data_IF_509922954915
#
_entry.id   IF_509922954915
#
_cell.length_a   1.000
_cell.length_b   1.000
_cell.length_c   1.000
_cell.angle_alpha   90.00
_cell.angle_beta   90.00
_cell.angle_gamma   90.00
#
_symmetry.space_group_name_H-M   'P 1'
#
loop_
_entity.id
_entity.type
_entity.pdbx_description
1 polymer ?
#
# COMPACT_ATOMS: atom_id res chain seq x y z
N UNK A 1 13.15 6.76 10.90
CA UNK A 1 13.03 6.42 12.39
C UNK A 1 12.81 5.45 12.97
N UNK A 2 13.97 4.59 13.44
CA UNK A 2 13.71 3.27 13.95
C UNK A 2 12.99 3.29 14.90
N UNK A 3 11.60 3.03 15.13
CA UNK A 3 10.93 2.24 15.79
C UNK A 3 10.86 0.83 15.59
N UNK A 4 12.18 0.49 15.77
CA UNK A 4 12.92 -0.78 15.70
C UNK A 4 11.51 -1.46 16.04
N UNK A 5 10.73 -2.39 16.04
CA UNK A 5 9.59 -3.26 16.55
C UNK A 5 10.10 -3.72 17.65
N UNK A 6 9.57 -4.59 18.27
CA UNK A 6 10.43 -5.42 19.21
C UNK A 6 10.97 -6.53 18.88
N UNK A 7 12.09 -6.48 19.48
CA UNK A 7 13.28 -7.49 18.93
C UNK A 7 12.73 -8.95 19.78
N UNK A 8 12.47 -9.33 18.65
CA UNK A 8 11.84 -11.42 19.54
C UNK A 8 10.64 -11.33 19.06
N UNK A 9 9.83 -10.84 18.75
CA UNK A 9 8.19 -10.71 18.30
C UNK A 9 8.45 -12.05 17.22
N UNK A 10 8.12 -13.01 17.18
CA UNK A 10 7.88 -13.63 16.19
C UNK A 10 5.96 -14.17 15.56
N UNK A 11 6.02 -13.99 14.58
CA UNK A 11 4.15 -14.44 14.26
C UNK A 11 4.11 -15.47 14.44
N UNK A 12 2.94 -15.44 14.89
CA UNK A 12 1.74 -16.36 15.67
C UNK A 12 1.63 -17.54 14.52
N UNK A 13 1.60 -17.43 13.57
CA UNK A 13 1.06 -17.97 12.58
C UNK A 13 2.19 -18.70 11.44
N UNK A 14 2.71 -19.68 11.10
CA UNK A 14 3.57 -19.55 9.91
C UNK A 14 2.36 -19.55 8.38
N UNK A 15 2.84 -18.20 8.53
CA UNK A 15 1.43 -17.47 7.19
C UNK A 15 2.23 -18.23 5.41
N UNK A 16 3.83 -18.57 5.78
CA UNK A 16 3.82 -19.31 4.69
C UNK A 16 3.03 -20.71 4.04
N UNK A 17 2.23 -21.67 5.24
CA UNK A 17 1.74 -22.36 4.79
C UNK A 17 -0.04 -22.01 4.42
N UNK A 18 -0.51 -21.02 4.54
CA UNK A 18 -1.39 -19.92 3.92
C UNK A 18 -1.56 -20.24 2.75
N UNK A 19 -2.27 -21.22 1.99
CA UNK A 19 -2.71 -21.26 0.81
C UNK A 19 -2.86 -19.67 -0.07
N UNK A 20 -3.58 -18.96 0.27
CA UNK A 20 -3.64 -17.56 -0.40
C UNK A 20 -2.64 -17.00 -0.31
N UNK A 21 -1.38 -17.35 0.47
CA UNK A 21 -0.33 -16.31 0.06
C UNK A 21 1.12 -17.25 -1.13
N UNK A 22 0.48 -18.77 -0.98
CA UNK A 22 1.02 -19.53 -2.22
C UNK A 22 2.70 -19.65 -2.38
N UNK A 23 3.46 -19.46 -0.94
CA UNK A 23 4.86 -19.47 -0.80
C UNK A 23 5.26 -20.59 0.12
N UNK A 24 6.28 -21.04 0.20
CA UNK A 24 6.37 -22.09 1.38
C UNK A 24 8.10 -21.44 1.58
N UNK A 25 8.44 -21.37 2.53
CA UNK A 25 9.43 -20.81 3.21
C UNK A 25 9.59 -21.92 4.18
N UNK A 26 10.83 -22.41 4.31
CA UNK A 26 11.85 -22.74 5.70
C UNK A 26 12.43 -21.76 6.68
N UNK A 27 12.07 -22.67 7.82
CA UNK A 27 12.45 -22.07 9.11
C UNK A 27 11.90 -21.20 9.60
N UNK A 28 10.20 -20.92 9.70
CA UNK A 28 9.66 -19.85 10.66
C UNK A 28 9.71 -20.41 11.90
N UNK A 29 9.68 -19.86 13.17
CA UNK A 29 9.60 -20.12 14.23
C UNK A 29 8.54 -20.33 14.92
N UNK A 30 7.98 -21.34 15.47
CA UNK A 30 6.69 -22.20 15.60
C UNK A 30 5.95 -20.97 16.63
N UNK A 31 6.35 -20.75 17.76
CA UNK A 31 5.69 -20.24 18.77
C UNK A 31 5.85 -18.30 19.11
N UNK A 32 4.56 -17.89 18.98
CA UNK A 32 5.09 -16.59 18.97
C UNK A 32 6.23 -15.86 20.69
N UNK A 33 6.39 -15.30 20.38
CA UNK A 33 6.96 -14.72 22.07
C UNK A 33 6.26 -13.42 22.36
N UNK A 34 5.91 -13.58 24.01
CA UNK A 34 4.85 -12.75 24.18
C UNK A 34 5.56 -11.13 24.03
N UNK A 35 4.54 -10.32 23.75
CA UNK A 35 4.57 -9.05 23.47
C UNK A 35 4.99 -8.46 24.97
N UNK A 36 6.65 -8.01 25.51
CA UNK A 36 6.39 -7.16 26.98
C UNK A 36 6.72 -6.37 26.80
N UNK A 37 6.68 -4.90 25.58
CA UNK A 37 6.47 -3.99 25.65
C UNK A 37 5.35 -3.49 25.13
N UNK A 38 5.02 -1.74 25.46
CA UNK A 38 3.94 -1.02 24.88
C UNK A 38 4.72 -0.76 23.19
N UNK A 39 5.52 -0.70 23.23
CA UNK A 39 5.98 -0.26 21.69
C UNK A 39 6.07 -1.93 21.10
N UNK A 40 5.95 -2.77 21.47
CA UNK A 40 6.02 -4.00 20.88
C UNK A 40 4.32 -3.97 19.59
N UNK A 41 2.83 -3.40 20.60
CA UNK A 41 1.88 -3.19 20.25
C UNK A 41 1.94 -2.58 18.90
N UNK A 42 3.32 -2.46 18.22
CA UNK A 42 3.23 -1.17 16.70
C UNK A 42 3.58 -2.94 15.58
N UNK A 43 3.92 -3.64 16.26
CA UNK A 43 4.51 -4.71 15.11
C UNK A 43 3.60 -5.80 15.42
N UNK A 44 2.39 -6.14 14.29
CA UNK A 44 1.80 -7.42 14.49
C UNK A 44 1.47 -8.04 13.23
N UNK A 45 1.99 -9.72 13.42
CA UNK A 45 2.17 -10.93 12.57
C UNK A 45 1.15 -10.94 11.54
N UNK A 46 -0.17 -10.41 12.07
CA UNK A 46 -1.63 -10.58 11.26
C UNK A 46 -2.66 -10.12 12.15
N UNK A 47 -4.02 -9.84 11.31
CA UNK A 47 -4.60 -9.25 11.54
C UNK A 47 -5.16 -8.83 12.57
N UNK A 48 -5.59 -10.26 13.18
CA UNK A 48 -6.13 -10.43 14.46
C UNK A 48 -5.57 -9.84 15.66
N UNK A 49 -3.76 -9.95 15.65
CA UNK A 49 -3.01 -9.48 16.44
C UNK A 49 -2.99 -7.76 16.31
N UNK A 50 -2.98 -7.27 15.13
CA UNK A 50 -3.31 -5.96 14.65
C UNK A 50 -4.33 -5.03 15.46
N UNK A 51 -5.37 -5.71 15.42
CA UNK A 51 -7.03 -5.39 15.74
C UNK A 51 -6.86 -5.21 17.58
N UNK A 52 -6.34 -6.60 17.73
CA UNK A 52 -6.66 -6.68 19.39
C UNK A 52 -5.72 -5.16 20.04
N UNK A 53 -4.07 -5.07 19.54
CA UNK A 53 -3.58 -3.88 19.73
C UNK A 53 -3.48 -3.04 19.44
N UNK A 54 -4.73 -2.41 18.44
CA UNK A 54 -5.16 -1.32 18.11
C UNK A 54 -6.57 -0.79 18.74
N UNK A 55 -7.46 -1.82 19.34
CA UNK A 55 -8.33 -1.35 20.02
C UNK A 55 -7.64 -1.28 21.91
N UNK A 56 -7.22 -1.96 21.89
CA UNK A 56 -6.12 -1.60 23.74
C UNK A 56 -5.62 -0.35 23.29
N UNK A 57 -4.84 0.06 22.26
CA UNK A 57 -4.34 1.58 22.22
C UNK A 57 -5.30 2.57 22.20
N UNK A 58 -6.35 2.51 21.54
CA UNK A 58 -7.62 3.53 21.41
C UNK A 58 -8.13 3.98 22.53
N UNK A 59 -8.62 2.40 23.89
CA UNK A 59 -9.33 3.01 24.54
C UNK A 59 -8.45 2.90 26.13
N UNK A 60 -6.86 3.00 25.83
CA UNK A 60 -5.93 3.39 27.11
C UNK A 60 -6.10 4.98 26.88
N UNK A 61 -6.18 5.59 25.50
CA UNK A 61 -6.36 7.14 25.85
C UNK A 61 -5.21 7.79 25.10
N UNK A 62 -4.24 7.23 25.40
CA UNK A 62 -2.67 7.49 24.78
C UNK A 62 -3.26 8.13 24.00
N UNK A 63 -2.22 9.19 23.13
CA UNK A 63 -1.79 9.33 21.75
C UNK A 63 -0.60 9.05 21.44
N UNK A 64 -0.07 9.08 20.10
CA UNK A 64 1.19 9.01 19.64
C UNK A 64 0.98 9.65 18.43
N UNK A 65 2.69 9.46 17.64
CA UNK A 65 2.60 9.97 16.28
C UNK A 65 2.25 9.77 15.35
N UNK A 66 1.44 8.46 15.37
CA UNK A 66 0.72 8.02 13.95
C UNK A 66 -0.55 8.84 14.34
N UNK A 67 -1.30 9.18 15.33
CA UNK A 67 -2.50 9.71 15.70
C UNK A 67 -1.79 11.72 15.05
N UNK A 68 -1.12 12.19 15.08
CA UNK A 68 -0.52 13.20 14.66
C UNK A 68 -0.40 12.91 13.33
N UNK A 69 -0.01 12.32 12.89
CA UNK A 69 0.58 11.74 11.41
C UNK A 69 -1.25 11.79 10.91
N UNK A 70 -1.79 10.68 11.25
CA UNK A 70 -3.01 10.87 10.53
C UNK A 70 -3.87 11.99 10.64
N UNK A 71 -3.81 13.04 11.71
CA UNK A 71 -4.45 14.45 11.21
C UNK A 71 -3.76 15.10 10.69
N UNK A 72 -2.31 15.23 10.20
CA UNK A 72 -2.00 15.81 9.67
C UNK A 72 -2.25 15.32 7.95
N UNK A 73 -2.62 13.74 7.71
CA UNK A 73 -3.16 13.68 6.46
C UNK A 73 -4.45 14.16 5.87
N UNK A 74 -5.43 14.03 6.95
CA UNK A 74 -6.87 14.51 7.06
C UNK A 74 -6.58 16.21 6.93
N UNK A 75 -6.51 16.53 7.83
CA UNK A 75 -6.67 17.86 7.97
C UNK A 75 -5.86 19.11 6.56
N UNK A 76 -4.47 18.75 6.13
CA UNK A 76 -3.36 19.03 5.22
C UNK A 76 -3.60 18.68 4.17
N UNK A 77 -4.05 17.30 3.54
CA UNK A 77 -3.80 16.48 2.29
C UNK A 77 -2.42 15.78 2.13
N UNK A 78 -1.64 15.92 3.12
CA UNK A 78 -0.37 15.29 2.96
C UNK A 78 -0.02 14.02 3.29
N UNK A 79 0.42 13.45 1.91
CA UNK A 79 0.49 11.96 1.81
C UNK A 79 1.68 11.42 3.23
N UNK A 80 1.31 10.49 3.52
CA UNK A 80 1.65 9.77 4.85
C UNK A 80 2.87 8.95 3.98
N UNK A 81 3.91 8.41 4.16
CA UNK A 81 4.78 7.42 3.22
C UNK A 81 4.92 6.67 4.47
N UNK A 82 5.06 5.44 5.01
CA UNK A 82 5.58 4.45 6.05
C UNK A 82 5.89 3.06 5.61
N UNK A 83 7.11 2.65 5.86
CA UNK A 83 7.71 1.33 6.11
C UNK A 83 6.58 -0.04 6.15
N UNK A 84 6.62 -0.77 5.43
CA UNK A 84 5.70 -1.78 6.31
C UNK A 84 6.58 -3.11 7.15
N UNK A 85 8.27 -2.87 7.14
CA UNK A 85 9.37 -3.57 8.35
C UNK A 85 9.70 -4.39 7.89
N UNK A 86 10.61 -4.60 8.02
CA UNK A 86 11.90 -6.16 8.08
C UNK A 86 11.96 -7.19 8.49
N UNK A 87 10.62 -8.09 8.74
CA UNK A 87 10.64 -9.12 9.16
C UNK A 87 10.78 -10.06 8.32
N UNK A 88 10.98 -10.12 7.16
CA UNK A 88 11.16 -10.78 5.81
C UNK A 88 9.50 -11.83 5.76
N UNK A 89 9.02 -11.72 4.75
CA UNK A 89 7.69 -12.16 4.59
C UNK A 89 7.06 -12.93 5.76
N UNK A 90 7.65 -12.91 7.18
CA UNK A 90 6.71 -13.59 8.29
C UNK A 90 5.87 -12.86 8.83
N UNK A 91 5.63 -11.69 8.24
CA UNK A 91 4.88 -10.46 8.52
C UNK A 91 3.98 -9.94 7.78
N UNK A 92 2.71 -9.23 7.97
CA UNK A 92 2.07 -8.06 7.38
C UNK A 92 2.54 -6.94 7.62
N UNK A 93 2.47 -6.54 7.17
CA UNK A 93 3.03 -4.46 7.42
C UNK A 93 2.79 -3.97 8.71
N UNK A 94 3.41 -3.26 9.21
CA UNK A 94 3.43 -2.76 10.62
C UNK A 94 1.82 -1.87 10.24
N UNK A 95 1.60 -2.04 12.11
CA UNK A 95 0.34 -1.47 12.67
C UNK A 95 -0.10 0.21 11.94
N UNK A 96 0.97 0.87 11.56
CA UNK A 96 1.46 2.56 11.60
C UNK A 96 0.94 2.29 10.07
N UNK A 97 1.48 1.39 9.07
CA UNK A 97 1.35 1.54 7.74
C UNK A 97 0.17 0.82 7.39
N UNK A 98 -0.78 0.07 8.17
CA UNK A 98 -1.77 -0.66 8.02
C UNK A 98 -3.11 0.19 9.42
N UNK A 99 -2.65 1.95 9.09
CA UNK A 99 -3.99 2.35 10.01
C UNK A 99 -4.94 2.65 8.96
N UNK A 100 -4.78 2.72 7.88
CA UNK A 100 -6.54 2.97 6.83
C UNK A 100 -7.43 1.83 7.11
N UNK A 101 -6.69 -0.06 7.46
CA UNK A 101 -7.52 -0.15 7.99
C UNK A 101 -8.35 0.01 9.41
N UNK A 102 -7.89 0.80 10.22
CA UNK A 102 -8.91 0.83 11.33
C UNK A 102 -9.36 2.21 11.06
N UNK A 103 -9.02 2.93 10.57
CA UNK A 103 -9.28 4.21 9.80
C UNK A 103 -9.41 4.97 8.30
N UNK A 104 -10.17 4.27 7.31
CA UNK A 104 -10.48 4.43 6.16
C UNK A 104 -10.52 5.50 5.27
N UNK A 105 -11.06 6.58 6.03
CA UNK A 105 -10.72 7.84 5.78
C UNK A 105 -9.07 8.45 5.45
N UNK A 106 -8.29 7.87 6.02
CA UNK A 106 -6.84 7.87 6.04
C UNK A 106 -6.22 7.47 4.62
N UNK A 107 -6.73 6.21 3.32
CA UNK A 107 -6.41 5.63 2.65
C UNK A 107 -5.57 6.29 1.93
N UNK A 108 -6.93 7.39 1.45
CA UNK A 108 -6.01 8.68 -0.04
C UNK A 108 -4.91 9.23 0.81
N UNK A 109 -4.84 9.49 1.65
CA UNK A 109 -3.40 9.88 2.00
C UNK A 109 -2.30 9.02 2.43
N UNK A 110 -2.47 7.32 2.74
CA UNK A 110 -1.43 6.75 3.32
C UNK A 110 -0.83 6.06 2.00
N UNK A 111 0.37 5.88 2.07
CA UNK A 111 1.16 4.89 1.32
C UNK A 111 2.33 4.03 2.73
N UNK A 112 1.76 2.85 2.10
CA UNK A 112 2.77 1.77 2.71
C UNK A 112 3.54 1.38 1.43
N UNK A 113 5.06 1.30 1.95
CA UNK A 113 6.18 0.86 1.59
C UNK A 113 6.65 -0.81 1.56
N UNK A 114 6.85 -1.60 0.65
CA UNK A 114 7.43 -2.91 1.15
C UNK A 114 9.17 -2.98 -0.02
N UNK A 115 9.66 -3.77 -0.09
CA UNK A 115 10.99 -3.81 -0.43
C UNK A 115 11.08 -4.62 -1.58
N UNK A 116 11.74 -4.34 -2.50
CA UNK A 116 12.00 -4.97 -3.70
C UNK A 116 13.68 -5.41 -3.34
N UNK A 117 14.06 -6.58 -3.81
CA UNK A 117 15.32 -6.89 -4.19
C UNK A 117 16.05 -7.78 -5.75
N UNK A 118 16.86 -7.69 -6.10
CA UNK A 118 17.12 -7.75 -7.46
C UNK A 118 15.96 -7.38 -8.50
N UNK A 119 15.73 -8.14 -9.85
CA UNK A 119 15.11 -7.73 -10.86
C UNK A 119 15.64 -6.44 -11.89
N UNK A 120 15.49 -6.58 -12.82
CA UNK A 120 15.52 -5.72 -14.22
C UNK A 120 16.35 -4.43 -13.62
N UNK A 121 17.28 -3.65 -13.83
CA UNK A 121 17.95 -2.54 -13.15
C UNK A 121 18.74 -2.46 -12.17
N UNK A 122 18.29 -4.10 -11.15
CA UNK A 122 19.40 -4.24 -9.59
C UNK A 122 20.50 -4.24 -9.98
N UNK A 123 21.72 -3.24 -9.47
CA UNK A 123 23.01 -3.38 -9.52
C UNK A 123 23.45 -4.82 -9.37
N UNK A 124 23.99 -5.42 -10.37
CA UNK A 124 24.59 -6.78 -9.84
C UNK A 124 25.88 -6.47 -9.23
N UNK A 125 26.20 -6.15 -8.00
CA UNK A 125 27.30 -6.39 -7.12
C UNK A 125 28.03 -7.59 -7.10
N UNK A 126 28.94 -7.71 -7.65
CA UNK A 126 29.92 -9.12 -7.74
C UNK A 126 30.02 -9.01 -6.10
N UNK A 127 30.30 -8.27 -4.94
CA UNK A 127 30.28 -8.24 -3.59
C UNK A 127 29.05 -9.10 -2.57
N UNK A 128 27.63 -9.39 -3.27
CA UNK A 128 26.52 -9.86 -2.19
C UNK A 128 26.40 -11.13 -2.59
N UNK A 129 26.25 -12.20 -1.61
CA UNK A 129 25.88 -13.20 -2.10
C UNK A 129 24.27 -13.44 -2.78
N UNK A 130 23.92 -12.31 -3.20
CA UNK A 130 22.90 -12.58 -4.22
C UNK A 130 23.33 -13.17 -5.28
N UNK A 131 23.57 -14.90 -5.29
CA UNK A 131 23.61 -16.04 -5.89
C UNK A 131 22.90 -15.14 -7.57
N UNK A 132 23.60 -15.63 -8.64
CA UNK A 132 23.36 -15.25 -10.29
C UNK A 132 21.84 -15.69 -10.29
N UNK A 133 21.07 -16.77 -9.73
CA UNK A 133 19.78 -17.27 -9.49
C UNK A 133 18.50 -15.60 -8.98
N UNK A 134 19.31 -14.96 -8.69
CA UNK A 134 18.62 -13.65 -8.65
C UNK A 134 18.45 -12.61 -9.12
N UNK A 135 19.65 -12.50 -10.26
CA UNK A 135 19.80 -11.96 -10.95
C UNK A 135 18.49 -11.77 -12.22
N UNK A 136 17.89 -10.79 -12.26
CA UNK A 136 16.69 -11.07 -13.09
C UNK A 136 15.13 -11.25 -12.74
N UNK A 137 15.20 -11.33 -11.21
CA UNK A 137 14.11 -11.77 -10.56
C UNK A 137 13.95 -10.96 -9.67
N UNK A 138 12.19 -10.27 -9.46
CA UNK A 138 11.82 -9.34 -8.88
C UNK A 138 11.78 -10.47 -7.72
N UNK A 139 12.41 -9.97 -6.65
CA UNK A 139 12.37 -10.70 -5.10
C UNK A 139 11.95 -9.70 -3.85
N UNK A 140 10.64 -10.20 -3.28
CA UNK A 140 10.18 -9.55 -2.33
C UNK A 140 10.31 -10.50 -0.07
N UNK A 141 11.67 -9.65 -0.11
CA UNK A 141 11.78 -10.38 1.28
C UNK A 141 11.50 -9.89 2.78
N UNK A 142 10.55 -8.71 2.79
CA UNK A 142 10.30 -7.85 3.45
C UNK A 142 8.75 -8.02 4.10
N UNK A 143 8.26 -7.32 4.39
CA UNK A 143 6.69 -7.44 5.29
C UNK A 143 6.07 -7.57 4.12
N UNK A 144 4.53 -8.57 4.09
CA UNK A 144 3.53 -8.09 3.18
C UNK A 144 2.78 -7.06 3.16
N UNK A 145 2.21 -7.02 1.93
CA UNK A 145 1.24 -6.26 2.21
C UNK A 145 -0.24 -6.16 3.40
N UNK A 146 -0.18 -7.91 2.62
CA UNK A 146 -1.23 -7.78 3.48
C UNK A 146 -3.07 -7.27 2.86
N UNK A 147 -3.49 -7.01 4.48
CA UNK A 147 -4.74 -6.09 4.47
C UNK A 147 -3.98 -4.59 4.41
N UNK A 148 -3.08 -3.92 4.01
CA UNK A 148 -2.80 -3.30 3.45
C UNK A 148 -2.35 -3.06 1.77
N UNK A 149 -2.49 -3.98 0.79
CA UNK A 149 -1.94 -3.89 -0.56
C UNK A 149 -2.92 -3.02 -1.18
N UNK A 150 -4.22 -2.19 -0.33
CA UNK A 150 -4.62 -0.96 -1.53
C UNK A 150 -3.95 0.14 -1.44
N UNK A 151 -3.33 0.31 -0.74
CA UNK A 151 -2.26 1.84 -0.33
C UNK A 151 -0.46 1.18 -0.46
N UNK A 152 -0.33 -0.27 -0.92
CA UNK A 152 0.79 -0.35 -0.71
C UNK A 152 1.81 -0.66 -2.17
N UNK A 153 3.22 0.29 -1.85
CA UNK A 153 3.71 -0.41 -3.19
C UNK A 153 5.07 -0.92 -2.91
N UNK A 154 5.99 -1.38 -3.68
CA UNK A 154 7.08 -1.74 -4.03
C UNK A 154 8.13 -1.09 -4.28
N UNK A 155 9.71 -0.41 -3.29
CA UNK A 155 10.54 0.04 -3.92
C UNK A 155 11.87 -0.58 -4.24
N UNK A 156 12.94 -0.12 -5.14
CA UNK A 156 14.68 -0.97 -4.29
C UNK A 156 14.77 -1.02 -2.89
N UNK A 157 15.07 -1.98 -2.24
CA UNK A 157 15.61 -1.58 -0.87
C UNK A 157 16.53 -2.34 -0.54
N UNK A 158 17.43 -2.82 -1.66
CA UNK A 158 18.81 -3.89 -0.70
C UNK A 158 19.73 -3.10 -1.91
N UNK A 159 21.11 -3.27 -1.21
CA UNK A 159 22.35 -2.52 -1.69
C UNK A 159 21.97 -0.93 -2.77
N UNK A 160 21.72 0.35 -1.81
CA UNK A 160 21.05 1.24 -1.97
C UNK A 160 22.19 2.47 -1.40
N UNK A 161 22.98 2.54 -2.53
CA UNK A 161 23.94 3.41 -2.24
C UNK A 161 23.66 4.88 -1.74
N UNK A 162 23.88 5.38 -0.85
CA UNK A 162 24.07 6.52 -0.02
C UNK A 162 24.85 7.41 1.30
N UNK A 163 24.86 8.45 1.19
CA UNK A 163 25.50 9.42 2.00
C UNK A 163 25.27 8.61 3.37
N UNK A 164 25.90 8.82 4.61
CA UNK A 164 25.84 8.15 5.73
C UNK A 164 27.11 8.49 6.48
N UNK A 165 26.80 8.91 7.82
CA UNK A 165 27.38 9.30 9.22
C UNK A 165 27.36 8.06 10.31
N UNK A 166 28.34 7.21 10.17
CA UNK A 166 28.64 6.61 11.02
C UNK A 166 28.25 6.85 12.38
N UNK A 167 27.81 6.43 13.82
CA UNK A 167 27.81 6.52 14.95
C UNK A 167 29.00 6.05 15.40
N UNK A 168 29.89 6.42 16.36
CA UNK A 168 30.80 5.74 16.80
C UNK A 168 30.93 5.28 17.92
N UNK A 169 31.13 4.66 18.42
CA UNK A 169 31.50 3.65 19.78
C UNK A 169 31.14 4.51 21.05
N UNK A 170 31.90 5.48 20.79
CA UNK A 170 31.69 6.64 22.03
C UNK A 170 30.81 7.89 21.77
N UNK A 171 29.79 7.76 20.61
CA UNK A 171 28.52 8.25 20.90
C UNK A 171 28.97 9.86 20.15
N UNK A 172 30.12 10.13 19.02
CA UNK A 172 30.09 11.02 18.40
C UNK A 172 30.02 10.28 16.78
N UNK A 173 29.81 11.32 15.82
CA UNK A 173 29.61 11.25 14.59
C UNK A 173 30.79 11.27 14.04
N UNK A 174 31.15 10.07 13.42
CA UNK A 174 32.11 9.81 11.95
C UNK A 174 32.31 10.84 11.10
N UNK A 175 33.46 11.01 10.10
CA UNK A 175 33.41 11.71 8.91
C UNK A 175 32.15 11.20 8.02
N UNK A 176 31.60 11.74 7.56
CA UNK A 176 30.65 11.49 6.13
C UNK A 176 31.01 10.44 5.12
N UNK A 177 30.44 9.63 4.64
CA UNK A 177 31.03 8.60 3.77
C UNK A 177 29.89 8.33 3.35
N UNK A 178 29.98 7.69 2.32
CA UNK A 178 28.95 6.48 1.31
C UNK A 178 28.95 5.47 1.49
N UNK A 179 27.59 4.50 1.66
CA UNK A 179 27.81 3.50 2.34
C UNK A 179 26.40 2.52 1.14
N UNK A 180 26.38 1.45 1.13
CA UNK A 180 25.09 0.65 0.45
C UNK A 180 24.59 0.40 2.03
N UNK A 181 23.06 0.16 2.31
CA UNK A 181 22.71 -0.28 3.17
C UNK A 181 21.06 -0.81 2.33
N UNK A 182 19.98 -1.51 3.07
CA UNK A 182 19.00 -2.71 2.92
C UNK A 182 18.33 -2.30 3.71
N UNK A 183 17.00 -2.53 3.15
CA UNK A 183 15.52 -2.33 4.07
C UNK A 183 14.76 -1.48 3.41
N UNK A 184 13.12 -1.54 4.28
CA UNK A 184 12.13 -1.38 3.24
C UNK A 184 12.20 0.52 3.78
N UNK A 185 13.17 0.71 5.17
CA UNK A 185 13.83 2.45 5.01
C UNK A 185 14.44 2.96 3.98
N UNK A 186 14.93 2.43 3.01
CA UNK A 186 15.42 2.59 1.97
C UNK A 186 14.60 2.62 0.91
N UNK A 187 13.44 1.93 0.76
CA UNK A 187 12.29 1.28 -0.21
C UNK A 187 12.02 3.36 -0.06
N UNK A 188 11.33 3.63 0.68
CA UNK A 188 10.69 4.22 1.58
C UNK A 188 10.95 5.98 1.10
N UNK A 189 12.31 6.37 0.79
CA UNK A 189 12.35 7.50 0.15
C UNK A 189 12.58 7.52 -0.97
N UNK A 190 12.87 6.36 -1.98
CA UNK A 190 12.71 6.19 -3.24
C UNK A 190 10.86 6.79 -3.64
N UNK A 191 9.67 6.05 -3.12
CA UNK A 191 8.67 6.54 -2.94
C UNK A 191 7.98 7.75 -2.73
N UNK A 192 8.66 8.61 -1.51
CA UNK A 192 8.53 9.94 -1.86
C UNK A 192 9.04 10.68 -2.85
N UNK A 193 10.37 9.91 -3.32
CA UNK A 193 11.11 11.45 -4.01
C UNK A 193 10.51 10.72 -5.51
N UNK A 194 9.67 9.67 -5.94
CA UNK A 194 8.63 9.50 -6.88
C UNK A 194 7.60 10.63 -6.65
N UNK A 195 6.91 10.71 -5.84
CA UNK A 195 5.79 11.54 -5.70
C UNK A 195 5.91 13.13 -5.48
N UNK A 196 7.41 13.79 -5.57
CA UNK A 196 8.07 14.84 -5.80
C UNK A 196 7.82 14.97 -7.08
N UNK A 197 8.12 14.46 -7.50
CA UNK A 197 8.20 14.26 -9.36
C UNK A 197 7.02 14.03 -9.68
N UNK A 198 6.25 13.32 -9.58
CA UNK A 198 4.83 12.98 -9.79
C UNK A 198 3.96 14.24 -9.51
N UNK A 199 3.89 15.00 -8.18
CA UNK A 199 3.69 16.14 -8.09
C UNK A 199 4.22 17.48 -8.99
N UNK A 200 5.22 16.97 -9.44
CA UNK A 200 5.90 18.19 -10.62
C UNK A 200 5.63 18.14 -12.00
N UNK A 201 4.95 16.92 -12.35
CA UNK A 201 4.35 16.38 -13.78
C UNK A 201 2.59 16.90 -13.45
N UNK A 202 2.62 16.56 -13.01
CA UNK A 202 0.65 16.83 -12.51
C UNK A 202 0.03 18.12 -11.56
N UNK A 203 0.61 19.17 -11.88
CA UNK A 203 0.58 20.46 -11.12
C UNK A 203 -1.17 21.08 -10.87
N UNK A 204 -1.84 19.84 -11.73
CA UNK A 204 -3.65 20.05 -11.62
C UNK A 204 -4.02 18.67 -10.74
N UNK A 205 -3.04 17.99 -10.51
CA UNK A 205 -4.12 16.91 -9.54
C UNK A 205 -3.56 17.15 -8.23
N UNK A 206 -4.64 16.45 -7.49
CA UNK A 206 -4.67 16.92 -6.08
C UNK A 206 -3.77 15.74 -5.56
N UNK A 207 -3.46 15.83 -4.72
CA UNK A 207 -3.05 15.14 -3.33
C UNK A 207 -2.65 13.63 -3.80
N UNK A 208 -4.00 13.45 -3.47
CA UNK A 208 -4.45 11.38 -3.97
C UNK A 208 -4.50 11.30 -5.04
N UNK A 209 -4.81 12.02 -6.06
CA UNK A 209 -4.94 12.26 -7.32
C UNK A 209 -3.33 11.48 -7.95
N UNK A 210 -2.20 12.67 -7.89
CA UNK A 210 -0.95 11.78 -7.68
C UNK A 210 -0.37 10.97 -7.03
N UNK A 211 -1.16 10.64 -6.03
CA UNK A 211 -0.60 8.91 -5.40
C UNK A 211 -1.09 7.88 -5.75
N UNK A 212 -2.70 8.25 -6.66
CA UNK A 212 -2.98 6.91 -7.66
C UNK A 212 -2.58 6.69 -8.47
N UNK A 213 -2.01 8.24 -9.48
CA UNK A 213 -1.29 7.90 -10.28
C UNK A 213 0.11 7.00 -10.33
N UNK A 214 0.95 7.23 -9.24
CA UNK A 214 2.13 5.83 -8.66
C UNK A 214 1.55 4.76 -8.72
N UNK A 215 0.45 4.45 -7.63
CA UNK A 215 0.01 3.20 -7.49
C UNK A 215 -0.24 2.32 -8.90
N UNK A 216 -1.08 3.15 -9.36
CA UNK A 216 -2.07 2.29 -10.72
C UNK A 216 -0.81 2.21 -11.45
N UNK A 217 0.12 2.33 -11.88
CA UNK A 217 1.42 2.43 -13.06
C UNK A 217 2.56 1.64 -12.31
N UNK A 218 2.55 1.23 -11.18
CA UNK A 218 3.34 0.47 -10.47
C UNK A 218 3.06 -1.13 -11.41
N UNK A 219 4.51 -1.65 -11.58
CA UNK A 219 5.18 -2.93 -12.57
C UNK A 219 4.45 -3.72 -11.51
N UNK A 220 3.82 -5.02 -11.98
CA UNK A 220 3.78 -6.15 -11.51
C UNK A 220 3.88 -7.17 -12.40
N UNK A 221 5.08 -7.51 -11.37
CA UNK A 221 5.92 -8.80 -11.86
C UNK A 221 5.21 -10.40 -11.75
N UNK A 222 5.45 -10.73 -12.74
CA UNK A 222 4.85 -12.34 -12.88
C UNK A 222 5.50 -13.78 -12.51
N UNK A 223 6.91 -13.27 -12.43
CA UNK A 223 8.00 -13.96 -12.63
C UNK A 223 9.03 -14.41 -11.39
N UNK A 224 9.03 -14.91 -10.63
CA UNK A 224 10.58 -15.31 -9.56
C UNK A 224 10.47 -16.45 -9.84
N UNK A 225 11.86 -16.56 -10.21
CA UNK A 225 12.10 -18.29 -10.25
C UNK A 225 12.58 -18.76 -8.56
N UNK A 226 11.82 -19.62 -8.78
CA UNK A 226 11.74 -21.01 -7.24
C UNK A 226 13.24 -21.16 -6.72
N UNK A 227 13.49 -21.64 -5.82
CA UNK A 227 14.83 -21.98 -5.29
C UNK A 227 15.19 -23.19 -5.63
N UNK A 228 14.28 -24.28 -6.59
CA UNK A 228 14.70 -25.37 -7.57
C UNK A 228 14.24 -25.01 -9.22
N UNK A 229 14.89 -23.73 -9.39
CA UNK A 229 14.59 -23.51 -10.49
C UNK A 229 12.97 -22.94 -11.64
N UNK A 230 11.93 -23.60 -10.91
CA UNK A 230 10.56 -23.43 -11.41
C UNK A 230 10.19 -22.11 -11.36
N UNK A 231 10.01 -21.93 -12.45
CA UNK A 231 9.17 -20.38 -12.09
C UNK A 231 8.05 -20.49 -11.43
N UNK A 232 7.91 -19.63 -10.32
CA UNK A 232 7.06 -19.41 -9.13
C UNK A 232 5.88 -18.37 -10.03
N UNK A 233 4.88 -18.44 -10.12
CA UNK A 233 3.78 -17.30 -10.51
C UNK A 233 3.53 -16.43 -9.34
N UNK A 234 3.60 -15.17 -9.24
CA UNK A 234 3.87 -14.49 -7.69
C UNK A 234 2.73 -13.31 -7.92
N UNK A 235 2.27 -13.39 -8.97
CA UNK A 235 0.89 -12.51 -9.42
C UNK A 235 -0.38 -13.37 -8.51
N UNK A 236 -0.94 -13.92 -7.60
CA UNK A 236 -2.16 -14.20 -7.27
C UNK A 236 -3.11 -13.86 -7.22
N UNK A 237 -3.19 -12.28 -7.88
CA UNK A 237 -4.00 -11.71 -8.64
C UNK A 237 -4.58 -11.49 -9.71
N UNK A 238 -5.30 -11.11 -10.03
CA UNK A 238 -5.62 -10.98 -11.58
C UNK A 238 -4.67 -9.21 -12.17
N UNK A 239 -4.14 -9.33 -13.37
CA UNK A 239 -3.31 -8.49 -13.48
C UNK A 239 -3.94 -6.85 -13.63
N UNK A 240 -3.72 -6.18 -13.01
CA UNK A 240 -3.96 -4.41 -12.61
C UNK A 240 -4.87 -4.34 -11.00
N UNK A 241 -4.95 -5.72 -9.86
CA UNK A 241 -5.40 -6.01 -9.10
C UNK A 241 -4.34 -5.62 -8.21
N UNK A 242 -4.29 -5.00 -6.81
CA UNK A 242 -3.21 -4.92 -5.91
C UNK A 242 -3.45 -6.87 -5.40
N UNK A 243 -2.04 -7.16 -4.92
CA UNK A 243 -1.60 -8.26 -4.51
C UNK A 243 -1.27 -8.38 -3.02
N UNK A 244 -1.36 -9.29 -1.91
CA UNK A 244 -1.44 -9.73 -0.79
C UNK A 244 0.15 -9.55 -0.34
N UNK A 245 1.65 -9.92 -1.27
CA UNK A 245 2.70 -9.77 -1.21
C UNK A 245 3.64 -8.35 -1.59
N UNK A 246 2.58 -7.58 -2.37
CA UNK A 246 3.55 -6.47 -3.17
C UNK A 246 2.58 -5.55 -2.79
N UNK A 247 1.50 -5.35 -2.78
CA UNK A 247 -0.04 -4.25 -3.10
C UNK A 247 0.24 -4.29 -4.57
N UNK A 248 -0.08 -2.60 -4.97
CA UNK A 248 0.25 -2.32 -6.47
C UNK A 248 1.27 -3.08 -7.29
N UNK A 249 2.51 -3.32 -6.69
CA UNK A 249 3.83 -3.69 -7.16
C UNK A 249 5.24 -3.06 -7.11
N UNK A 250 5.69 -2.94 -7.85
CA UNK A 250 7.01 -2.31 -7.95
C UNK A 250 6.91 -0.94 -8.41
N UNK A 251 7.20 0.32 -8.09
CA UNK A 251 7.58 1.25 -8.24
C UNK A 251 7.69 1.70 -9.84
N UNK A 252 7.35 2.01 -11.06
CA UNK A 252 7.51 2.67 -11.99
C UNK A 252 7.19 4.20 -12.20
N UNK A 253 8.44 4.72 -11.96
CA UNK A 253 8.19 6.04 -12.04
C UNK A 253 8.35 6.47 -13.47
N UNK A 254 8.72 5.94 -14.20
CA UNK A 254 8.49 5.99 -16.08
C UNK A 254 7.61 5.93 -16.53
N UNK A 255 6.57 4.94 -16.32
CA UNK A 255 5.00 4.55 -16.23
C UNK A 255 4.41 5.65 -15.81
N UNK A 256 4.39 5.79 -14.92
CA UNK A 256 3.93 7.07 -13.79
C UNK A 256 3.88 8.74 -14.46
N UNK A 257 4.67 8.67 -15.72
CA UNK A 257 4.70 10.19 -16.52
C UNK A 257 3.55 10.40 -17.46
N UNK A 258 3.06 9.50 -17.61
CA UNK A 258 2.36 9.03 -18.87
C UNK A 258 0.85 8.81 -18.60
N UNK A 259 0.41 9.17 -17.29
CA UNK A 259 -0.75 9.56 -17.00
C UNK A 259 -0.87 8.22 -15.61
N UNK A 260 -2.20 8.21 -15.59
CA UNK A 260 -2.84 6.97 -14.45
C UNK A 260 -2.97 5.58 -15.12
N UNK A 261 -2.90 4.71 -15.03
CA UNK A 261 -2.67 3.54 -15.34
C UNK A 261 -4.42 2.89 -14.92
N UNK A 262 -4.73 3.70 -13.95
CA UNK A 262 -6.22 3.25 -13.95
C UNK A 262 -7.06 4.73 -12.78
N UNK A 263 -8.64 4.39 -13.22
CA UNK A 263 -9.54 5.24 -12.51
C UNK A 263 -9.84 4.17 -11.12
N UNK A 264 -9.70 4.79 -9.98
CA UNK A 264 -10.30 4.08 -8.61
C UNK A 264 -11.53 4.61 -8.43
N UNK A 265 -12.22 5.14 -9.19
CA UNK A 265 -13.48 6.38 -8.96
C UNK A 265 -12.93 6.97 -9.88
N UNK A 266 -14.22 8.11 -9.95
CA UNK A 266 -14.51 9.79 -10.50
C UNK A 266 -13.17 10.06 -10.88
N UNK A 267 -12.16 10.03 -11.25
CA UNK A 267 -10.69 11.14 -11.67
C UNK A 267 -11.67 12.52 -12.31
N UNK A 268 -11.43 13.25 -11.12
CA UNK A 268 -11.73 14.87 -11.58
C UNK A 268 -10.44 15.45 -11.69
N UNK A 269 -10.34 16.12 -12.31
CA UNK A 269 -9.22 17.45 -13.00
C UNK A 269 -9.73 18.60 -13.41
N UNK A 270 -8.89 19.70 -12.66
CA UNK A 270 -8.86 20.71 -13.30
C UNK A 270 -7.63 21.53 -14.56
N UNK A 271 -7.76 20.76 -16.03
CA UNK A 271 -6.67 21.07 -16.57
C UNK A 271 -6.73 22.47 -17.13
N UNK A 272 -5.97 23.49 -16.85
CA UNK A 272 -5.92 24.50 -17.65
C UNK A 272 -4.87 24.75 -18.88
N UNK A 273 -4.15 23.55 -19.01
CA UNK A 273 -3.02 23.34 -20.06
C UNK A 273 -3.14 22.13 -20.62
N UNK A 274 -2.44 21.74 -22.19
CA UNK A 274 -2.63 21.05 -22.39
C UNK A 274 -1.73 19.92 -21.97
N UNK A 275 -2.26 18.42 -21.77
CA UNK A 275 -1.61 17.44 -21.10
C UNK A 275 -1.86 16.07 -22.22
N UNK A 276 -1.74 15.02 -22.53
CA UNK A 276 -1.40 13.64 -23.05
C UNK A 276 -0.99 12.86 -21.68
N UNK A 277 -1.78 11.79 -21.94
CA UNK A 277 -1.67 10.36 -21.20
C UNK A 277 -1.80 9.23 -22.60
N UNK A 278 -1.31 8.69 -22.18
CA UNK A 278 -0.79 7.31 -23.24
C UNK A 278 -0.57 6.34 -22.46
N UNK A 279 -0.79 5.84 -21.15
CA UNK A 279 -1.11 4.50 -20.60
C UNK A 279 -2.31 3.69 -21.08
N UNK A 280 -2.80 2.77 -21.07
CA UNK A 280 -4.13 2.27 -21.11
C UNK A 280 -4.61 2.47 -19.31
N UNK A 281 -5.93 2.97 -19.77
CA UNK A 281 -6.37 3.46 -18.13
C UNK A 281 -7.18 2.29 -18.72
N UNK A 282 -7.49 1.65 -16.74
CA UNK A 282 -9.24 0.49 -16.62
C UNK A 282 -9.71 0.85 -15.39
N UNK A 283 -10.32 -0.04 -15.17
CA UNK A 283 -11.15 0.11 -13.86
C UNK A 283 -11.02 -1.13 -12.75
N UNK A 284 -10.34 -1.69 -12.99
CA UNK A 284 -10.17 -3.19 -12.80
C UNK A 284 -9.92 -3.48 -11.47
N UNK A 285 -9.22 -2.73 -10.71
CA UNK A 285 -9.07 -3.25 -9.17
C UNK A 285 -10.29 -2.93 -7.97
N UNK A 286 -10.78 -1.14 -8.86
CA UNK A 286 -11.97 -0.86 -8.06
C UNK A 286 -13.38 -2.05 -8.20
N UNK A 287 -13.37 -2.58 -9.29
CA UNK A 287 -14.13 -3.94 -9.95
C UNK A 287 -13.72 -5.01 -8.96
N UNK A 288 -12.43 -5.33 -8.75
CA UNK A 288 -12.43 -6.06 -7.83
C UNK A 288 -12.88 -5.96 -6.40
N UNK A 289 -12.16 -4.43 -5.80
CA UNK A 289 -12.65 -4.28 -4.43
C UNK A 289 -14.20 -4.24 -4.17
N UNK A 290 -15.01 -4.25 -5.04
CA UNK A 290 -16.10 -4.57 -5.06
C UNK A 290 -16.43 -5.83 -4.23
N UNK A 291 -15.85 -7.08 -4.36
CA UNK A 291 -16.16 -8.33 -4.48
C UNK A 291 -15.79 -8.19 -3.09
N UNK A 292 -14.22 -7.81 -2.61
CA UNK A 292 -13.98 -7.97 -1.60
C UNK A 292 -14.53 -7.22 -0.13
N UNK A 293 -15.66 -6.13 -0.84
CA UNK A 293 -16.35 -5.26 0.10
C UNK A 293 -17.46 -5.77 0.24
N UNK A 294 -18.24 -6.78 -0.88
CA UNK A 294 -19.59 -7.37 -0.38
C UNK A 294 -18.78 -8.31 0.50
N UNK A 295 -18.29 -8.85 0.38
CA UNK A 295 -17.56 -10.07 1.33
C UNK A 295 -17.41 -9.63 2.37
N UNK A 296 -16.62 -8.69 2.84
CA UNK A 296 -16.41 -7.78 4.32
C UNK A 296 -17.75 -7.43 4.78
N UNK A 297 -19.14 -7.07 3.89
CA UNK A 297 -20.19 -6.70 4.56
C UNK A 297 -20.95 -7.51 4.99
N UNK A 298 -21.09 -8.59 4.62
CA UNK A 298 -21.48 -10.25 4.75
C UNK A 298 -21.00 -10.46 6.18
N UNK A 299 -19.56 -10.32 6.57
CA UNK A 299 -18.77 -11.10 7.59
C UNK A 299 -19.58 -10.09 9.07
N UNK A 300 -19.30 -8.75 8.04
CA UNK A 300 -19.26 -7.08 9.26
C UNK A 300 -21.24 -7.58 9.48
N UNK A 301 -22.30 -7.71 8.95
CA UNK A 301 -23.12 -7.68 9.22
C UNK A 301 -23.81 -8.72 10.66
N UNK A 302 -22.95 -9.46 10.39
CA UNK A 302 -23.20 -10.96 11.77
C UNK A 302 -22.30 -9.96 12.88
N UNK A 303 -21.28 -10.11 12.79
CA UNK A 303 -20.46 -9.24 13.47
C UNK A 303 -20.61 -7.82 14.36
N UNK A 304 -21.23 -7.53 13.07
CA UNK A 304 -22.32 -5.82 14.14
C UNK A 304 -23.46 -6.71 14.97
N UNK A 305 -24.03 -7.03 14.28
CA UNK A 305 -25.34 -7.88 15.32
C UNK A 305 -24.74 -8.39 16.92
N UNK A 306 -23.63 -9.07 16.97
CA UNK A 306 -23.19 -9.43 17.97
C UNK A 306 -22.59 -8.88 19.15
N UNK A 307 -22.35 -7.68 18.37
CA UNK A 307 -21.04 -6.35 19.23
C UNK A 307 -22.53 -5.48 19.58
N UNK A 308 -23.84 -5.42 18.62
CA UNK A 308 -25.07 -4.94 19.23
C UNK A 308 -25.39 -5.00 20.40
N UNK A 309 -25.88 -6.50 20.19
CA UNK A 309 -26.61 -7.48 21.34
C UNK A 309 -25.74 -7.56 22.78
N UNK A 310 -24.14 -7.18 22.47
CA UNK A 310 -23.34 -7.19 23.67
C UNK A 310 -23.78 -6.05 24.05
N UNK A 311 -23.92 -4.91 23.81
CA UNK A 311 -23.97 -3.35 24.00
C UNK A 311 -25.31 -2.88 24.88
N UNK A 312 -26.78 -4.06 24.06
CA UNK A 312 -27.69 -4.16 24.90
C UNK A 312 -27.67 -4.95 26.18
N UNK A 313 -26.81 -6.18 26.88
CA UNK A 313 -26.74 -6.35 27.28
C UNK A 313 -26.63 -5.99 29.08
N UNK A 314 -26.85 -6.13 30.16
CA UNK A 314 -27.18 -5.95 31.55
C UNK A 314 -24.91 -5.82 31.62
N UNK A 315 -24.59 -6.33 31.18
CA UNK A 315 -22.87 -7.01 31.65
C UNK A 315 -22.05 -5.76 30.70
N UNK A 316 -22.77 -5.45 29.85
CA UNK A 316 -22.34 -4.38 28.67
C UNK A 316 -20.84 -5.03 28.05
N UNK A 317 -20.73 -4.74 26.56
CA UNK A 317 -19.46 -5.01 25.73
C UNK A 317 -18.32 -4.05 26.91
N UNK A 318 -17.36 -5.04 26.32
CA UNK A 318 -15.82 -4.51 26.62
C UNK A 318 -15.21 -3.10 25.84
N UNK A 319 -14.14 -1.88 26.67
CA UNK A 319 -14.02 -1.00 25.99
C UNK A 319 -13.40 -1.22 24.54
N UNK A 320 -12.72 -2.64 24.14
CA UNK A 320 -12.30 -3.33 22.88
C UNK A 320 -13.48 -3.55 22.41
N UNK A 321 -14.09 -3.95 22.51
CA UNK A 321 -15.56 -4.51 21.37
C UNK A 321 -16.64 -2.94 20.92
N UNK A 322 -16.39 -2.21 22.07
CA UNK A 322 -16.80 -0.97 21.59
C UNK A 322 -15.84 0.04 20.46
N UNK A 323 -14.42 -0.35 21.02
CA UNK A 323 -13.69 0.25 19.72
C UNK A 323 -14.13 -0.58 18.17
N UNK A 324 -13.76 -2.25 18.16
CA UNK A 324 -14.06 -2.65 17.44
C UNK A 324 -15.31 -2.23 16.10
N UNK A 325 -16.31 -2.09 17.24
CA UNK A 325 -17.95 -1.80 16.90
C UNK A 325 -17.69 -0.44 15.99
N UNK A 326 -16.70 0.79 16.37
CA UNK A 326 -16.83 2.04 15.63
C UNK A 326 -15.59 1.87 14.46
N UNK A 327 -14.78 0.76 14.77
CA UNK A 327 -13.98 0.33 13.64
C UNK A 327 -14.62 -0.36 12.10
N UNK A 328 -15.36 -0.97 12.61
CA UNK A 328 -16.42 -1.70 11.92
C UNK A 328 -17.77 -0.66 10.96
N UNK A 329 -18.00 0.50 12.05
CA UNK A 329 -18.73 1.73 11.65
C UNK A 329 -17.98 2.15 10.13
N UNK A 330 -17.03 2.66 10.59
CA UNK A 330 -16.48 3.53 9.90
C UNK A 330 -15.82 2.81 8.24
N UNK A 331 -15.62 1.17 8.61
CA UNK A 331 -15.22 0.74 7.25
C UNK A 331 -16.47 0.42 6.19
N UNK A 332 -17.80 0.46 7.08
CA UNK A 332 -19.18 0.52 6.36
C UNK A 332 -19.53 1.47 5.57
N UNK A 333 -19.26 2.58 6.23
CA UNK A 333 -19.20 3.97 5.49
C UNK A 333 -18.43 4.17 4.44
N UNK A 334 -17.25 3.88 4.37
CA UNK A 334 -16.00 3.94 3.31
C UNK A 334 -16.67 2.75 2.21
N UNK A 335 -17.29 1.08 2.35
CA UNK A 335 -17.96 0.65 1.60
C UNK A 335 -18.79 1.42 0.75
N UNK A 336 -19.83 1.80 1.55
CA UNK A 336 -21.15 2.49 1.28
C UNK A 336 -20.49 3.79 0.71
N UNK A 337 -19.64 4.72 0.31
CA UNK A 337 -19.30 5.64 -0.24
C UNK A 337 -18.42 5.14 -1.56
N UNK A 338 -18.15 3.89 -1.47
CA UNK A 338 -17.57 3.14 -2.43
C UNK A 338 -18.59 2.36 -3.62
N UNK A 339 -19.47 2.31 -3.01
CA UNK A 339 -20.72 1.57 -3.77
C UNK A 339 -21.86 2.78 -4.13
N UNK A 340 -21.94 3.83 -3.43
CA UNK A 340 -22.56 4.87 -4.16
C UNK A 340 -21.43 5.33 -5.47
N UNK A 341 -20.62 5.55 -5.45
CA UNK A 341 -19.88 5.85 -7.03
C UNK A 341 -19.30 4.58 -7.85
N UNK A 342 -20.48 3.36 -7.52
CA UNK A 342 -20.68 1.94 -8.39
C UNK A 342 -19.40 1.50 -8.84
N UNK A 343 -18.27 1.56 -7.89
CA UNK A 343 -17.78 1.05 -8.35
C UNK A 343 -16.63 0.91 -10.04
N UNK A 344 -16.83 1.84 -10.51
CA UNK A 344 -15.97 2.37 -12.08
C UNK A 344 -15.42 3.64 -12.20
N UNK A 345 -14.44 3.82 -13.11
CA UNK A 345 -13.33 4.53 -13.54
C UNK A 345 -14.40 5.27 -14.19
N UNK A 346 -14.23 6.58 -13.37
CA UNK A 346 -14.78 7.66 -14.52
C UNK A 346 -13.84 8.62 -14.49
N UNK A 347 -14.11 9.65 -15.58
CA UNK A 347 -13.29 10.94 -15.77
C UNK A 347 -13.95 12.49 -15.44
N UNK A 348 -13.80 13.24 -15.09
CA UNK A 348 -14.70 14.63 -15.08
C UNK A 348 -13.46 15.63 -15.45
N UNK A 349 -13.58 16.39 -16.03
CA UNK A 349 -12.43 17.41 -17.37
C UNK A 349 -12.98 18.87 -17.06
N UNK A 350 -12.53 19.79 -15.86
CA UNK A 350 -12.97 20.87 -15.84
C UNK A 350 -11.55 21.42 -16.77
N UNK A 351 -11.37 22.59 -16.61
CA UNK A 351 -10.33 24.15 -17.00
C UNK A 351 -10.35 23.97 -18.73
N UNK A 352 -10.03 25.26 -19.09
CA UNK A 352 -9.81 25.26 -20.42
C UNK A 352 -8.95 24.32 -21.66
N UNK A 353 -7.57 23.45 -21.24
CA UNK A 353 -6.82 23.28 -21.70
C UNK A 353 -7.58 21.85 -22.25
N UNK A 354 -6.85 21.16 -22.96
CA UNK A 354 -6.97 19.78 -23.67
C UNK A 354 -6.10 18.41 -23.31
N UNK A 355 -7.28 17.77 -22.90
CA UNK A 355 -6.61 16.27 -22.22
C UNK A 355 -6.34 15.78 -23.72
N UNK A 356 -5.57 14.70 -23.72
CA UNK A 356 -5.32 14.06 -25.09
C UNK A 356 -5.29 12.61 -24.63
N UNK A 357 -6.15 11.71 -24.81
CA UNK A 357 -5.79 10.19 -24.23
C UNK A 357 -5.55 9.43 -25.62
N UNK A 358 -4.31 9.00 -25.50
CA UNK A 358 -4.00 7.81 -26.40
C UNK A 358 -3.39 6.34 -26.21
N UNK A 359 -3.88 5.80 -25.13
CA UNK A 359 -3.72 4.59 -24.63
C UNK A 359 -5.36 3.89 -25.19
N UNK A 360 -5.23 2.84 -24.78
CA UNK A 360 -6.06 1.89 -25.32
C UNK A 360 -7.03 1.43 -23.71
N UNK A 361 -7.83 2.68 -23.39
CA UNK A 361 -8.32 2.72 -21.98
C UNK A 361 -10.07 1.41 -22.42
N UNK A 362 -9.85 0.91 -21.57
CA UNK A 362 -11.02 0.23 -20.87
C UNK A 362 -11.96 0.34 -19.95
N UNK A 363 -11.56 1.53 -18.83
CA UNK A 363 -12.21 1.95 -17.92
C UNK A 363 -13.91 2.34 -18.42
N UNK A 364 -14.62 1.62 -17.80
CA UNK A 364 -16.59 1.47 -18.00
C UNK A 364 -17.49 2.78 -17.00
N UNK A 365 -17.01 3.62 -16.87
CA UNK A 365 -17.46 4.93 -16.22
C UNK A 365 -17.49 6.63 -17.39
N UNK A 366 -18.31 7.15 -16.91
CA UNK A 366 -18.51 7.94 -17.42
C UNK A 366 -17.36 9.05 -17.91
N UNK A 367 -17.46 9.76 -18.88
CA UNK A 367 -16.78 10.53 -19.44
C UNK A 367 -17.65 12.29 -19.21
N UNK A 368 -16.91 13.09 -18.30
CA UNK A 368 -17.79 14.35 -18.66
C UNK A 368 -16.88 15.57 -18.54
N UNK A 369 -16.94 16.40 -19.90
CA UNK A 369 -16.05 17.35 -19.93
C UNK A 369 -16.92 18.50 -19.45
N UNK A 370 -16.50 19.57 -18.76
CA UNK A 370 -17.52 20.46 -18.67
C UNK A 370 -16.66 21.70 -19.15
N UNK A 371 -15.33 22.01 -19.19
CA UNK A 371 -14.47 22.95 -20.28
C UNK A 371 -13.79 22.55 -20.86
N UNK A 372 -12.94 23.05 -21.52
CA UNK A 372 -12.28 22.83 -22.87
C UNK A 372 -12.29 22.00 -23.66
N UNK A 373 -11.39 21.04 -23.51
CA UNK A 373 -11.57 19.70 -24.59
C UNK A 373 -10.69 18.30 -24.23
N UNK A 374 -11.25 17.37 -24.92
CA UNK A 374 -10.95 16.03 -24.60
C UNK A 374 -10.54 15.27 -26.06
N UNK A 375 -9.40 14.66 -25.91
CA UNK A 375 -9.18 14.11 -27.18
C UNK A 375 -8.62 12.93 -27.48
N UNK A 376 -9.02 12.27 -28.40
CA UNK A 376 -8.83 10.89 -27.95
C UNK A 376 -9.12 10.17 -29.38
N UNK A 377 -8.68 8.96 -30.00
CA UNK A 377 -8.61 7.78 -30.71
C UNK A 377 -9.68 6.75 -30.21
N UNK A 378 -11.07 6.64 -31.24
CA UNK A 378 -11.97 5.88 -30.92
C UNK A 378 -12.05 4.61 -29.66
N UNK A 379 -11.29 3.89 -29.34
CA UNK A 379 -10.41 3.20 -28.56
C UNK A 379 -9.96 3.91 -27.09
N UNK A 380 -9.49 5.10 -27.38
CA UNK A 380 -9.34 5.69 -25.91
C UNK A 380 -10.06 6.26 -25.10
N UNK A 381 -11.35 6.28 -25.89
CA UNK A 381 -12.33 6.65 -24.67
C UNK A 381 -13.25 6.08 -23.90
N UNK A 382 -12.96 4.88 -23.77
CA UNK A 382 -13.23 3.84 -22.80
C UNK A 382 -14.44 3.21 -24.08
N UNK A 383 -15.04 2.22 -23.30
CA UNK A 383 -16.34 1.85 -23.75
C UNK A 383 -17.75 2.84 -23.22
N UNK A 384 -18.42 3.25 -23.94
CA UNK A 384 -19.38 4.15 -24.23
C UNK A 384 -20.71 3.17 -23.80
#
# INVERSE_FOLDING_TARGET
>A
SSFAGAQGYKPKYDWRNVPEYGVQYYDVPKAPEPISSPAAHIYLSNLGEAEKAYYQFVTSGEKNFVDAAYEVAKNKQVIQVFTAGNRSMMAESFTRAMLPYFRPDAEKYWVNVTGQVGGEGYPNDSNDDVSDEKAGADIQEFNLAGHSKWWTIAAPSANIYSSYIQLQDNNTYGDPIYKSAGGTSMAAPHVSGALGVIFSRYPYMTTDQARDVMLTTARQTTLRKGLEGKPLERWETEQGVPSNVWGWGILDLGKAMFGPGQFLGNMKINLNQNDVWSNDISDKAIKARQVEDQAEATTWATRKAELEALMQNRAGATAEEKAEYQVGLAREAARNERAAQGYVGALTKNGSGTLTLTGNNSFTGEITVNEGQLSGLNQSLGSA
#
